data_IF_151754130819
#
_entry.id   IF_151754130819
#
_cell.length_a   1.000
_cell.length_b   1.000
_cell.length_c   1.000
_cell.angle_alpha   90.00
_cell.angle_beta   90.00
_cell.angle_gamma   90.00
#
_symmetry.space_group_name_H-M   'P 1'
#
loop_
_entity.id
_entity.type
_entity.pdbx_description
1 polymer ?
#
# COMPACT_ATOMS: atom_id res chain seq x y z
N UNK A 1 1.09 -7.93 5.59
CA UNK A 1 2.54 -8.44 4.51
C UNK A 1 2.44 -7.30 3.32
N UNK A 2 3.55 -6.81 3.32
CA UNK A 2 3.48 -5.59 2.03
C UNK A 2 4.29 -6.80 0.73
N UNK A 3 3.74 -7.01 -0.13
CA UNK A 3 4.20 -7.30 -1.25
C UNK A 3 4.81 -6.33 -1.94
N UNK A 4 6.29 -6.18 -1.38
CA UNK A 4 7.85 -6.02 -2.07
C UNK A 4 7.73 -7.33 -2.41
N UNK A 5 7.13 -7.68 -4.05
CA UNK A 5 7.66 -8.45 -4.89
C UNK A 5 9.13 -7.91 -5.16
N UNK A 6 10.11 -8.51 -4.42
CA UNK A 6 11.45 -8.44 -4.81
C UNK A 6 12.15 -8.59 -6.01
N UNK A 7 12.13 -7.66 -6.87
CA UNK A 7 12.76 -7.73 -8.18
C UNK A 7 13.79 -7.55 -7.84
N UNK A 8 14.73 -8.73 -8.23
CA UNK A 8 16.07 -8.67 -8.25
C UNK A 8 16.51 -8.22 -9.72
N UNK A 9 17.24 -7.27 -9.29
CA UNK A 9 17.69 -6.63 -11.08
C UNK A 9 18.92 -7.04 -10.59
N UNK A 10 19.80 -6.67 -11.94
CA UNK A 10 21.42 -7.08 -12.42
C UNK A 10 21.36 -5.55 -12.73
N UNK A 11 22.45 -5.14 -12.38
CA UNK A 11 23.07 -3.83 -12.73
C UNK A 11 24.88 -4.41 -13.19
N UNK A 12 24.79 -3.64 -14.36
CA UNK A 12 26.42 -3.79 -14.92
C UNK A 12 27.09 -2.31 -15.90
N UNK A 13 28.18 -2.34 -15.50
CA UNK A 13 28.85 -1.34 -16.56
C UNK A 13 29.90 -1.94 -17.16
N UNK A 14 30.43 -1.24 -18.33
CA UNK A 14 31.89 -1.79 -19.42
C UNK A 14 32.04 -0.10 -19.48
N UNK A 15 33.50 -0.13 -19.22
CA UNK A 15 34.53 0.88 -19.87
C UNK A 15 35.69 0.07 -20.25
N UNK A 16 35.99 1.20 -21.25
CA UNK A 16 37.42 0.78 -22.21
C UNK A 16 38.26 2.22 -22.23
N UNK A 17 38.92 2.19 -21.57
CA UNK A 17 39.72 3.48 -21.21
C UNK A 17 41.50 3.63 -21.33
N UNK A 18 41.87 4.34 -21.57
CA UNK A 18 43.27 4.35 -21.37
C UNK A 18 44.10 3.52 -20.25
N UNK A 19 43.22 3.34 -19.13
CA UNK A 19 43.82 2.28 -17.74
C UNK A 19 43.21 1.05 -18.09
N UNK A 20 43.16 0.71 -19.10
CA UNK A 20 42.24 -0.53 -19.46
C UNK A 20 40.87 -0.57 -19.58
N UNK A 21 40.60 -2.11 -20.19
CA UNK A 21 39.64 -2.84 -19.77
C UNK A 21 38.52 -2.98 -19.12
N UNK A 22 37.64 -3.11 -18.31
CA UNK A 22 37.10 -3.52 -17.15
C UNK A 22 35.50 -3.12 -17.43
N UNK A 23 34.77 -4.58 -16.39
CA UNK A 23 33.62 -4.64 -16.56
C UNK A 23 33.08 -4.69 -14.98
N UNK A 24 32.28 -4.43 -14.57
CA UNK A 24 31.28 -4.80 -13.15
C UNK A 24 30.01 -5.18 -13.69
N UNK A 25 29.58 -5.98 -12.63
CA UNK A 25 28.20 -6.28 -12.36
C UNK A 25 27.92 -6.98 -11.19
N UNK A 26 26.43 -6.33 -10.30
CA UNK A 26 26.17 -6.77 -9.06
C UNK A 26 24.40 -6.79 -8.96
N UNK A 27 23.96 -7.30 -7.98
CA UNK A 27 22.52 -7.26 -7.78
C UNK A 27 22.12 -6.06 -7.21
N UNK A 28 21.18 -5.56 -7.79
CA UNK A 28 20.76 -4.37 -7.13
C UNK A 28 18.95 -4.05 -7.28
N UNK A 29 18.54 -3.30 -6.40
CA UNK A 29 17.23 -3.06 -6.50
C UNK A 29 16.61 -1.52 -7.04
N UNK A 30 17.55 -0.62 -7.54
CA UNK A 30 17.21 0.50 -8.06
C UNK A 30 17.87 0.94 -8.91
N UNK A 31 17.10 1.95 -10.15
CA UNK A 31 17.94 2.28 -11.20
C UNK A 31 17.41 3.84 -11.22
N UNK A 32 19.18 4.35 -11.17
CA UNK A 32 19.93 4.29 -12.23
C UNK A 32 21.71 3.54 -11.83
N UNK A 33 21.14 3.08 -10.66
CA UNK A 33 22.68 2.37 -10.36
C UNK A 33 23.65 1.91 -11.02
N UNK A 34 23.74 1.55 -12.49
CA UNK A 34 24.59 1.44 -13.55
C UNK A 34 25.45 2.48 -13.82
N UNK A 35 24.60 3.55 -13.85
CA UNK A 35 25.84 5.05 -13.68
C UNK A 35 26.38 5.34 -12.57
N UNK A 36 25.66 5.18 -11.55
CA UNK A 36 26.48 5.60 -10.29
C UNK A 36 28.07 4.61 -10.30
N UNK A 37 27.70 3.20 -10.37
CA UNK A 37 28.75 2.49 -10.75
C UNK A 37 29.99 2.77 -10.88
N UNK A 38 29.49 3.31 -12.65
CA UNK A 38 30.48 3.96 -13.62
C UNK A 38 31.34 5.21 -12.94
N UNK A 39 30.95 5.62 -12.32
CA UNK A 39 31.21 7.34 -11.90
C UNK A 39 31.81 6.85 -10.46
N UNK A 40 31.47 5.68 -10.32
CA UNK A 40 32.41 5.30 -8.65
C UNK A 40 34.00 4.87 -9.26
N UNK A 41 34.18 4.41 -10.58
CA UNK A 41 35.54 4.24 -11.27
C UNK A 41 36.38 5.32 -12.35
N UNK A 42 35.41 6.67 -11.97
CA UNK A 42 36.06 7.83 -12.78
C UNK A 42 37.05 8.04 -12.01
N UNK A 43 37.95 8.82 -12.49
CA UNK A 43 38.91 9.76 -12.07
C UNK A 43 38.41 11.45 -11.76
N UNK A 44 38.92 11.85 -10.67
CA UNK A 44 38.78 12.74 -10.34
C UNK A 44 39.21 14.12 -11.41
N UNK A 45 38.57 15.23 -11.41
CA UNK A 45 38.13 16.44 -12.85
C UNK A 45 38.29 15.66 -14.21
N UNK A 46 37.50 14.69 -14.31
CA UNK A 46 37.59 13.64 -16.03
C UNK A 46 36.47 14.30 -16.68
N UNK A 47 36.44 13.94 -17.91
CA UNK A 47 35.56 14.41 -18.75
C UNK A 47 34.68 12.85 -19.05
N UNK A 48 33.47 12.42 -18.16
CA UNK A 48 33.12 11.22 -18.49
C UNK A 48 31.91 11.44 -19.45
N UNK A 49 31.94 10.20 -20.27
CA UNK A 49 30.84 10.24 -21.13
C UNK A 49 29.68 8.98 -21.35
N UNK A 50 28.51 8.60 -20.97
CA UNK A 50 27.92 7.75 -20.50
C UNK A 50 27.21 7.45 -21.51
N UNK A 51 27.30 6.00 -22.29
CA UNK A 51 26.12 5.69 -23.36
C UNK A 51 25.26 4.49 -22.52
N UNK A 52 23.77 5.00 -21.98
CA UNK A 52 22.93 4.05 -21.72
C UNK A 52 21.69 3.77 -22.65
N UNK A 53 20.81 3.26 -22.68
CA UNK A 53 19.91 3.09 -23.19
C UNK A 53 18.67 3.38 -22.42
N UNK A 54 18.91 3.87 -21.36
CA UNK A 54 17.69 4.05 -20.36
C UNK A 54 17.11 5.95 -20.22
N UNK A 55 16.46 6.37 -21.05
CA UNK A 55 15.99 7.52 -21.51
C UNK A 55 15.46 7.87 -20.02
N UNK A 56 14.92 7.53 -19.39
CA UNK A 56 14.20 7.85 -17.66
C UNK A 56 15.38 8.06 -16.69
N UNK A 57 16.65 7.53 -16.95
CA UNK A 57 18.07 7.55 -16.21
C UNK A 57 18.26 9.16 -16.37
N UNK A 58 18.58 9.24 -17.81
CA UNK A 58 18.88 10.81 -18.50
C UNK A 58 17.95 11.58 -17.99
N UNK A 59 17.28 11.62 -17.99
CA UNK A 59 16.31 12.55 -17.59
C UNK A 59 15.85 12.66 -16.54
N UNK A 60 16.06 11.72 -15.79
CA UNK A 60 16.19 11.95 -14.07
C UNK A 60 17.36 12.10 -13.30
N UNK A 61 18.62 12.30 -14.23
CA UNK A 61 19.78 12.60 -13.63
C UNK A 61 20.19 14.65 -14.26
N UNK A 62 19.23 14.72 -15.41
CA UNK A 62 19.45 16.05 -15.92
C UNK A 62 18.37 16.99 -15.25
N UNK A 63 16.90 16.57 -14.86
CA UNK A 63 16.38 17.23 -14.21
C UNK A 63 17.00 17.40 -12.64
N UNK A 64 17.99 16.58 -12.20
CA UNK A 64 18.00 16.81 -10.78
C UNK A 64 19.46 17.96 -10.49
N UNK A 65 19.70 18.49 -11.16
CA UNK A 65 20.79 19.21 -11.13
C UNK A 65 19.89 20.99 -10.82
N UNK A 66 18.94 21.45 -11.12
CA UNK A 66 18.71 22.29 -11.08
C UNK A 66 16.54 22.05 -10.36
N UNK A 67 16.42 20.77 -9.50
CA UNK A 67 15.70 20.67 -8.90
C UNK A 67 15.64 21.41 -7.42
N UNK A 68 14.80 21.83 -7.11
CA UNK A 68 14.26 22.26 -5.49
C UNK A 68 14.14 21.38 -4.85
N UNK A 69 14.02 21.32 -3.13
CA UNK A 69 14.03 19.89 -2.38
C UNK A 69 12.24 19.65 -2.75
N UNK A 70 11.27 20.61 -2.58
CA UNK A 70 10.37 19.88 -3.31
C UNK A 70 10.05 18.89 -4.19
N UNK A 71 11.02 19.12 -5.15
CA UNK A 71 10.31 18.53 -6.24
C UNK A 71 11.84 17.18 -6.24
N UNK A 72 12.56 17.11 -5.51
CA UNK A 72 13.52 16.05 -5.26
C UNK A 72 12.33 14.76 -4.47
N UNK A 73 11.75 16.25 -3.41
CA UNK A 73 11.30 14.96 -2.00
C UNK A 73 9.85 14.39 -3.17
N UNK A 74 9.28 14.35 -4.58
CA UNK A 74 8.82 13.66 -5.60
C UNK A 74 9.39 13.20 -6.60
N UNK A 75 10.63 12.66 -6.50
CA UNK A 75 11.13 11.82 -7.61
C UNK A 75 11.08 10.35 -7.16
N UNK A 76 11.02 9.64 -7.73
CA UNK A 76 11.13 7.85 -7.39
C UNK A 76 12.81 7.54 -7.24
N UNK A 77 13.16 6.91 -6.51
CA UNK A 77 14.67 6.46 -6.36
C UNK A 77 16.15 7.56 -6.36
N UNK A 78 15.15 8.81 -5.12
CA UNK A 78 15.89 10.10 -5.28
C UNK A 78 17.20 9.41 -4.63
N UNK A 79 17.43 8.81 -3.32
CA UNK A 79 18.51 8.38 -3.06
C UNK A 79 19.68 8.17 -4.12
N UNK A 80 19.41 6.93 -4.85
CA UNK A 80 20.60 6.93 -5.91
C UNK A 80 21.28 8.19 -6.73
N UNK A 81 19.94 9.28 -7.32
CA UNK A 81 20.49 10.30 -8.33
C UNK A 81 21.25 11.15 -7.29
N UNK A 82 20.11 11.49 -5.63
CA UNK A 82 21.52 12.42 -5.12
C UNK A 82 22.82 12.03 -5.06
N UNK A 83 22.95 10.62 -4.57
CA UNK A 83 24.62 10.45 -4.82
C UNK A 83 24.97 10.04 -6.19
N UNK A 84 24.58 9.99 -7.57
CA UNK A 84 25.37 10.39 -8.29
C UNK A 84 25.67 11.92 -8.44
N UNK A 85 24.85 12.84 -7.98
CA UNK A 85 25.11 14.12 -7.97
C UNK A 85 25.98 14.74 -7.03
N UNK A 86 25.94 13.96 -5.87
CA UNK A 86 27.52 13.70 -4.72
C UNK A 86 28.31 14.26 -5.50
N UNK A 87 28.60 12.58 -6.19
CA UNK A 87 30.34 12.50 -6.55
C UNK A 87 30.21 13.27 -7.96
N UNK A 88 29.82 13.53 -8.39
CA UNK A 88 29.41 14.44 -9.89
C UNK A 88 30.12 15.58 -9.34
N UNK A 89 29.80 16.30 -8.01
CA UNK A 89 30.46 17.63 -7.68
C UNK A 89 31.51 17.49 -7.02
N UNK A 90 31.72 16.57 -5.81
CA UNK A 90 33.20 16.38 -5.50
C UNK A 90 34.17 15.90 -5.94
N UNK A 91 33.96 15.25 -6.83
CA UNK A 91 35.26 14.33 -8.08
C UNK A 91 35.08 15.55 -8.86
N UNK A 92 34.49 16.18 -9.47
CA UNK A 92 34.32 17.70 -10.18
C UNK A 92 34.51 16.98 -11.59
N UNK A 93 33.77 15.87 -11.97
CA UNK A 93 33.40 15.54 -13.11
C UNK A 93 32.48 15.85 -13.86
N UNK A 94 32.90 16.36 -15.41
CA UNK A 94 31.69 16.78 -16.48
C UNK A 94 31.50 15.50 -17.01
N UNK A 95 30.03 15.68 -16.77
CA UNK A 95 29.03 14.18 -17.27
C UNK A 95 28.60 14.52 -18.51
N UNK A 96 28.46 14.16 -19.52
CA UNK A 96 27.52 13.86 -20.70
C UNK A 96 27.12 12.33 -20.97
N UNK A 97 26.10 12.59 -20.61
CA UNK A 97 24.89 11.30 -20.74
C UNK A 97 24.14 11.29 -22.35
N UNK A 98 24.68 10.24 -22.73
CA UNK A 98 24.21 9.59 -24.54
C UNK A 98 23.14 8.61 -24.72
N UNK A 99 21.55 9.36 -25.13
CA UNK A 99 21.18 7.88 -25.53
C UNK A 99 21.68 7.20 -26.50
N UNK A 100 21.75 5.92 -26.48
CA UNK A 100 21.80 4.62 -27.65
C UNK A 100 20.08 3.87 -27.47
N UNK A 101 20.12 3.80 -28.93
CA UNK A 101 19.20 2.46 -29.09
C UNK A 101 19.58 0.90 -28.37
N UNK A 102 18.04 0.16 -28.13
CA UNK A 102 18.15 -0.93 -27.42
C UNK A 102 18.56 -1.83 -28.64
N UNK A 103 19.56 -2.64 -28.09
CA UNK A 103 20.03 -3.58 -29.35
C UNK A 103 20.38 -3.03 -30.16
N UNK A 104 21.29 -2.20 -30.49
CA UNK A 104 21.99 -1.37 -31.66
C UNK A 104 23.32 -1.68 -32.29
N UNK A 105 23.57 -3.27 -31.39
CA UNK A 105 25.23 -3.79 -31.68
C UNK A 105 26.25 -3.13 -31.25
N UNK A 106 26.05 -1.95 -30.77
CA UNK A 106 27.16 -2.04 -30.10
C UNK A 106 27.76 -2.94 -28.78
N UNK A 107 28.86 -3.42 -28.93
CA UNK A 107 29.56 -4.47 -28.43
C UNK A 107 29.85 -4.13 -27.07
N UNK A 108 30.24 -2.98 -26.35
CA UNK A 108 29.93 -2.89 -24.54
C UNK A 108 28.77 -2.41 -24.10
N UNK A 109 27.95 -2.38 -25.00
CA UNK A 109 25.97 -2.53 -24.48
C UNK A 109 25.68 -3.80 -24.51
N UNK A 110 26.21 -4.53 -25.26
CA UNK A 110 25.66 -6.18 -25.79
C UNK A 110 26.37 -6.98 -24.51
N UNK A 111 27.29 -6.13 -24.05
CA UNK A 111 28.43 -7.05 -22.86
C UNK A 111 27.54 -6.25 -21.43
N UNK A 112 27.21 -5.49 -21.59
CA UNK A 112 26.71 -5.06 -20.11
C UNK A 112 25.21 -5.77 -19.99
N UNK A 113 24.50 -5.48 -21.00
CA UNK A 113 23.01 -6.63 -21.08
C UNK A 113 22.58 -7.74 -20.33
N UNK A 114 24.51 -8.66 -21.13
CA UNK A 114 24.78 -9.88 -20.22
C UNK A 114 25.29 -9.61 -19.33
N UNK A 115 25.68 -9.09 -18.65
CA UNK A 115 26.64 -8.98 -17.23
C UNK A 115 25.00 -8.57 -16.56
N UNK A 116 24.26 -7.53 -16.69
CA UNK A 116 23.02 -7.28 -15.80
C UNK A 116 22.34 -8.40 -15.96
N UNK A 117 22.28 -9.33 -16.71
CA UNK A 117 21.55 -10.51 -16.94
C UNK A 117 21.89 -11.74 -15.53
N UNK A 118 23.22 -11.69 -15.40
CA UNK A 118 24.22 -12.28 -14.80
C UNK A 118 24.34 -11.78 -13.46
N UNK A 119 24.05 -10.68 -13.21
CA UNK A 119 24.36 -9.92 -11.61
C UNK A 119 22.88 -9.86 -11.25
N UNK A 120 21.64 -10.18 -12.27
CA UNK A 120 20.36 -10.78 -11.57
C UNK A 120 20.40 -11.88 -10.55
N UNK A 121 20.82 -12.53 -10.99
CA UNK A 121 21.22 -14.43 -10.37
C UNK A 121 22.51 -13.88 -9.51
N UNK A 122 23.32 -13.18 -9.04
CA UNK A 122 24.56 -13.27 -8.85
C UNK A 122 23.89 -12.65 -6.89
N UNK A 123 24.94 -13.27 -6.09
CA UNK A 123 24.79 -13.18 -4.73
C UNK A 123 25.51 -11.78 -4.26
N UNK A 124 26.25 -10.97 -4.84
CA UNK A 124 26.72 -9.60 -5.32
C UNK A 124 25.76 -8.93 -5.05
N UNK A 125 25.52 -8.51 -3.76
CA UNK A 125 24.41 -7.34 -3.37
C UNK A 125 25.17 -6.08 -3.13
N UNK A 126 24.83 -5.16 -3.74
CA UNK A 126 25.33 -4.15 -3.47
C UNK A 126 24.23 -3.28 -2.63
N UNK A 127 24.98 -2.92 -1.02
CA UNK A 127 23.85 -2.33 -0.60
C UNK A 127 24.14 -0.94 -0.77
N UNK A 128 22.57 -0.35 -1.13
CA UNK A 128 22.69 1.47 -1.35
C UNK A 128 22.36 2.16 0.04
N UNK A 129 23.05 2.15 1.12
CA UNK A 129 23.24 2.53 2.20
C UNK A 129 23.72 4.33 2.54
N UNK A 130 22.63 5.20 2.58
CA UNK A 130 23.20 6.67 2.48
C UNK A 130 23.24 6.95 4.19
N UNK A 131 24.74 7.14 4.69
CA UNK A 131 24.93 7.73 5.61
C UNK A 131 26.14 8.79 5.67
N UNK A 132 26.06 9.69 4.82
CA UNK A 132 25.74 11.57 4.60
C UNK A 132 24.76 11.43 2.88
N UNK A 133 24.60 12.81 3.39
CA UNK A 133 23.54 13.53 2.21
C UNK A 133 24.58 14.84 2.45
N UNK A 134 24.72 15.86 1.27
CA UNK A 134 25.97 16.89 1.58
C UNK A 134 24.16 17.91 1.23
N UNK A 135 24.83 19.07 1.41
CA UNK A 135 23.71 20.32 1.28
C UNK A 135 23.21 20.23 -0.35
N UNK A 136 23.20 19.22 -0.56
CA UNK A 136 22.01 19.19 -2.14
C UNK A 136 20.70 19.58 -1.54
N UNK A 137 20.14 18.81 -0.69
CA UNK A 137 18.80 19.03 0.03
C UNK A 137 19.11 19.51 1.42
N UNK A 138 18.38 20.70 1.96
CA UNK A 138 17.95 21.43 3.06
C UNK A 138 17.54 20.61 3.90
N UNK A 139 16.82 19.30 4.10
CA UNK A 139 16.66 18.66 4.81
C UNK A 139 16.30 17.42 4.09
N UNK A 140 16.65 16.04 5.09
CA UNK A 140 16.13 14.81 4.48
C UNK A 140 15.44 13.68 5.16
N UNK A 141 14.36 13.40 5.16
CA UNK A 141 13.87 12.81 5.85
C UNK A 141 14.19 10.90 5.82
N UNK A 142 14.19 10.91 7.36
CA UNK A 142 14.91 9.42 8.06
C UNK A 142 13.37 9.12 9.21
N UNK A 143 13.41 7.36 8.46
CA UNK A 143 12.55 6.66 9.67
C UNK A 143 13.50 5.48 10.18
N UNK A 144 13.41 5.79 11.89
CA UNK A 144 14.32 5.01 12.43
C UNK A 144 15.62 4.75 11.89
N UNK A 145 16.77 5.54 11.84
CA UNK A 145 17.71 5.82 11.18
C UNK A 145 17.94 4.90 9.91
N UNK A 146 16.57 4.95 9.06
CA UNK A 146 16.37 4.22 7.34
C UNK A 146 15.91 5.84 6.72
N UNK A 147 16.50 6.09 5.23
CA UNK A 147 16.28 7.33 4.95
C UNK A 147 15.34 6.59 4.09
N UNK A 148 13.96 7.82 3.93
CA UNK A 148 13.06 7.44 3.26
C UNK A 148 13.02 8.18 2.53
N UNK A 149 12.90 7.28 0.93
CA UNK A 149 13.00 7.22 -0.29
C UNK A 149 11.94 7.90 -0.92
N UNK A 150 12.34 9.01 -1.69
CA UNK A 150 11.36 9.82 -1.48
C UNK A 150 10.52 10.05 -2.87
N UNK A 151 9.50 10.60 -2.61
CA UNK A 151 8.24 10.22 -3.78
C UNK A 151 7.35 9.29 -2.43
N UNK A 152 7.79 8.67 -1.96
CA UNK A 152 6.89 8.18 -1.04
C UNK A 152 6.88 8.92 0.47
N UNK A 153 7.15 10.51 0.94
CA UNK A 153 6.73 10.47 2.06
C UNK A 153 5.43 10.69 2.22
N UNK A 154 4.58 11.57 1.30
CA UNK A 154 3.00 11.46 2.01
C UNK A 154 2.31 10.22 1.88
N UNK A 155 2.96 8.98 0.76
CA UNK A 155 2.18 8.07 1.11
C UNK A 155 2.70 7.11 1.94
N UNK A 156 3.74 7.28 2.75
CA UNK A 156 4.76 7.11 3.96
C UNK A 156 3.76 7.01 5.07
N UNK A 157 4.01 8.62 5.16
CA UNK A 157 3.11 9.07 6.57
C UNK A 157 1.56 8.20 6.03
N UNK A 158 1.15 8.88 5.23
CA UNK A 158 -0.24 7.95 4.82
C UNK A 158 -0.21 6.89 5.31
N UNK A 159 0.62 6.16 5.00
CA UNK A 159 0.60 4.19 5.14
C UNK A 159 0.72 3.99 6.72
N UNK A 160 1.66 4.83 7.42
CA UNK A 160 2.21 5.09 8.73
C UNK A 160 0.60 5.38 9.51
N UNK A 161 -0.23 6.61 8.99
CA UNK A 161 -1.63 6.87 9.61
C UNK A 161 -2.37 6.10 9.60
N UNK A 162 -2.46 5.20 8.45
CA UNK A 162 -3.45 3.67 7.90
C UNK A 162 -3.11 2.60 8.76
N UNK A 163 -1.77 2.63 8.99
CA UNK A 163 -1.48 1.13 9.56
C UNK A 163 -1.99 1.52 11.56
N UNK A 164 -1.38 2.34 12.01
CA UNK A 164 -1.67 3.23 13.38
C UNK A 164 -3.43 3.23 13.60
N UNK A 165 -3.83 4.01 12.47
CA UNK A 165 -5.87 3.80 12.67
C UNK A 165 -6.09 2.06 12.68
N UNK A 166 -6.10 1.05 11.93
CA UNK A 166 -5.71 0.07 11.67
C UNK A 166 -5.20 -1.08 13.19
N UNK A 167 -4.34 -0.34 13.66
CA UNK A 167 -3.76 -1.64 14.70
C UNK A 167 -4.81 -0.59 15.85
N UNK A 168 -5.32 0.82 16.08
CA UNK A 168 -5.69 1.04 17.21
C UNK A 168 -7.68 0.45 16.98
N UNK A 169 -7.60 0.39 16.03
CA UNK A 169 -9.39 -0.44 15.61
C UNK A 169 -8.95 -1.68 15.93
N UNK A 170 -8.03 -2.13 15.73
CA UNK A 170 -7.65 -4.01 15.80
C UNK A 170 -7.80 -4.26 17.66
N UNK A 171 -7.37 -3.45 18.21
CA UNK A 171 -6.89 -3.39 20.06
C UNK A 171 -8.15 -2.80 20.39
N UNK A 172 -8.99 -2.40 20.00
CA UNK A 172 -10.46 -2.66 20.57
C UNK A 172 -10.99 -3.39 21.26
N UNK A 173 -11.61 -3.48 22.38
CA UNK A 173 -12.10 -4.61 23.51
C UNK A 173 -13.09 -5.73 22.85
N UNK A 174 -13.54 -5.16 22.05
CA UNK A 174 -14.82 -5.20 20.99
C UNK A 174 -14.11 -6.33 19.26
N UNK A 175 -12.88 -6.11 19.41
CA UNK A 175 -12.10 -6.64 17.64
C UNK A 175 -11.24 -7.21 18.24
N UNK A 176 -10.39 -7.17 19.48
CA UNK A 176 -9.53 -7.93 19.74
C UNK A 176 -9.91 -9.59 19.73
N UNK A 177 -10.82 -10.17 19.89
CA UNK A 177 -10.87 -11.57 19.91
C UNK A 177 -10.99 -11.78 18.42
N UNK A 178 -11.91 -11.15 17.37
CA UNK A 178 -11.98 -11.42 16.19
C UNK A 178 -10.59 -10.94 15.42
N UNK A 179 -9.68 -10.40 15.69
CA UNK A 179 -8.45 -9.79 14.81
C UNK A 179 -7.18 -11.06 15.57
N UNK A 180 -7.11 -11.27 16.87
CA UNK A 180 -6.13 -11.80 17.59
C UNK A 180 -6.40 -13.04 18.01
N UNK A 181 -7.46 -14.02 18.65
CA UNK A 181 -7.51 -14.99 19.00
C UNK A 181 -8.76 -15.85 17.82
N UNK A 182 -9.32 -15.16 16.61
CA UNK A 182 -10.36 -15.92 15.88
C UNK A 182 -10.09 -15.75 14.06
N UNK A 183 -8.92 -15.68 14.13
CA UNK A 183 -8.28 -15.33 12.85
C UNK A 183 -8.69 -15.39 11.67
N UNK A 184 -9.40 -17.25 11.55
CA UNK A 184 -10.17 -17.72 10.54
C UNK A 184 -11.70 -17.89 10.72
N UNK A 185 -12.21 -17.05 11.22
CA UNK A 185 -13.37 -17.17 11.88
C UNK A 185 -14.09 -15.76 10.57
N UNK A 186 -13.64 -14.81 10.16
CA UNK A 186 -13.91 -13.90 9.34
C UNK A 186 -13.07 -14.06 8.09
N UNK A 187 -13.71 -13.91 7.06
CA UNK A 187 -13.05 -13.34 5.75
C UNK A 187 -13.02 -11.75 6.16
N UNK A 188 -11.69 -11.60 6.62
CA UNK A 188 -11.76 -9.73 6.33
C UNK A 188 -11.71 -9.21 5.04
N UNK A 189 -11.51 -9.98 3.83
CA UNK A 189 -11.15 -9.01 2.53
C UNK A 189 -13.05 -9.11 2.01
N UNK A 190 -13.51 -10.01 2.24
CA UNK A 190 -14.72 -9.98 1.97
C UNK A 190 -15.91 -9.09 2.71
N UNK A 191 -15.26 -8.77 4.10
CA UNK A 191 -16.48 -8.31 4.78
C UNK A 191 -15.85 -6.71 4.59
N UNK A 192 -14.56 -6.47 4.37
CA UNK A 192 -14.36 -4.68 4.15
C UNK A 192 -14.57 -4.31 2.34
N UNK A 193 -14.98 -5.47 1.35
CA UNK A 193 -15.88 -4.94 0.20
C UNK A 193 -17.27 -5.25 0.37
N UNK A 194 -17.68 -5.54 1.39
CA UNK A 194 -19.38 -4.90 1.99
C UNK A 194 -19.26 -3.90 2.40
N UNK A 195 -18.30 -3.38 3.54
CA UNK A 195 -18.68 -1.93 3.93
C UNK A 195 -18.47 -0.63 3.01
N UNK A 196 -17.44 -1.15 2.17
CA UNK A 196 -16.68 -0.52 0.76
C UNK A 196 -18.17 -0.24 -0.29
N UNK A 197 -18.62 -1.62 -0.15
CA UNK A 197 -20.04 -1.20 -1.14
C UNK A 197 -21.28 -0.31 -0.55
N UNK A 198 -21.30 -0.70 0.81
CA UNK A 198 -21.92 0.20 1.48
C UNK A 198 -21.41 1.82 1.09
N UNK A 199 -19.82 1.91 1.21
CA UNK A 199 -19.50 3.10 1.61
C UNK A 199 -19.82 4.16 -0.27
N UNK A 200 -20.03 3.33 -1.29
CA UNK A 200 -20.05 3.61 -2.33
C UNK A 200 -21.55 4.57 -2.80
N UNK A 201 -22.07 4.73 -1.59
CA UNK A 201 -23.65 5.50 -1.52
C UNK A 201 -23.18 6.25 -1.33
N UNK A 202 -23.06 7.58 -1.97
CA UNK A 202 -22.55 8.74 -1.29
C UNK A 202 -23.94 9.69 -0.78
N UNK A 203 -23.21 10.10 0.94
CA UNK A 203 -24.60 10.34 2.11
C UNK A 203 -24.88 11.55 1.26
N UNK A 204 -26.15 11.64 0.53
CA UNK A 204 -26.76 12.76 -0.09
C UNK A 204 -28.13 12.67 0.32
N UNK A 205 -28.34 12.22 1.64
CA UNK A 205 -30.01 12.11 2.60
C UNK A 205 -29.57 11.36 3.87
N UNK A 206 -30.39 11.70 4.83
CA UNK A 206 -30.49 11.57 6.29
C UNK A 206 -30.64 10.05 6.24
N UNK A 207 -31.31 9.58 5.48
CA UNK A 207 -31.85 8.09 5.77
C UNK A 207 -30.70 7.22 5.28
N UNK A 208 -29.99 7.64 4.42
CA UNK A 208 -28.30 7.31 3.78
C UNK A 208 -27.73 7.30 5.10
N UNK A 209 -27.25 7.95 5.61
CA UNK A 209 -26.41 8.21 6.65
C UNK A 209 -26.83 7.22 8.09
N UNK A 210 -28.29 7.45 8.33
CA UNK A 210 -28.65 6.81 9.22
C UNK A 210 -28.41 5.19 9.22
N UNK A 211 -28.90 4.63 8.13
CA UNK A 211 -28.44 3.45 7.92
C UNK A 211 -26.86 3.50 7.53
N UNK A 212 -26.41 3.91 7.97
CA UNK A 212 -24.58 3.54 7.81
C UNK A 212 -23.83 3.65 9.05
N UNK A 213 -24.90 5.07 9.78
CA UNK A 213 -24.15 4.89 10.94
C UNK A 213 -24.45 3.86 11.95
N UNK A 214 -25.99 2.99 11.46
CA UNK A 214 -26.77 1.67 12.42
C UNK A 214 -25.60 0.51 11.72
N UNK A 215 -25.07 0.53 10.28
CA UNK A 215 -24.34 -0.86 9.71
C UNK A 215 -22.85 -0.65 10.81
N UNK A 216 -22.14 0.65 10.98
CA UNK A 216 -21.54 0.50 11.48
C UNK A 216 -21.29 0.44 12.82
N UNK A 217 -22.29 0.67 14.14
CA UNK A 217 -22.87 0.81 15.36
C UNK A 217 -22.92 -0.83 15.27
N UNK A 218 -23.65 -1.69 14.69
CA UNK A 218 -24.17 -2.93 14.33
C UNK A 218 -22.24 -3.64 14.76
N UNK A 219 -21.23 -3.75 13.64
CA UNK A 219 -20.06 -3.97 13.38
C UNK A 219 -19.28 -4.37 14.37
N UNK A 220 -19.34 -2.90 15.06
CA UNK A 220 -18.51 -2.29 16.56
C UNK A 220 -18.90 -3.15 18.02
N UNK A 221 -20.48 -3.51 17.74
CA UNK A 221 -21.43 -4.01 18.71
C UNK A 221 -21.56 -2.67 19.56
N UNK A 222 -21.89 -1.50 19.00
CA UNK A 222 -22.06 -0.30 20.03
C UNK A 222 -23.40 0.47 19.62
N UNK A 223 -24.05 -0.48 19.08
CA UNK A 223 -25.57 0.01 19.12
C UNK A 223 -26.62 0.52 20.30
N UNK A 224 -27.27 1.43 19.92
CA UNK A 224 -27.78 2.17 21.30
C UNK A 224 -28.61 1.25 21.94
N UNK A 225 -28.59 0.48 23.02
CA UNK A 225 -28.89 -0.86 23.33
C UNK A 225 -29.30 -0.34 24.64
N UNK A 226 -30.22 -0.69 25.69
CA UNK A 226 -30.45 -0.34 26.93
C UNK A 226 -29.08 0.25 27.82
N UNK A 227 -28.54 -0.99 28.14
CA UNK A 227 -27.08 -1.81 28.51
C UNK A 227 -26.09 -0.33 28.52
N UNK A 228 -25.93 -0.06 26.68
CA UNK A 228 -24.81 1.51 26.53
C UNK A 228 -25.40 2.49 26.66
N UNK A 229 -26.89 2.88 26.57
CA UNK A 229 -27.43 3.97 26.48
C UNK A 229 -27.37 4.15 28.37
N UNK A 230 -27.76 3.29 29.30
CA UNK A 230 -27.57 3.33 30.91
C UNK A 230 -25.79 3.52 31.19
N UNK A 231 -25.27 3.56 30.55
CA UNK A 231 -24.09 3.60 30.66
C UNK A 231 -23.56 5.00 30.24
N UNK A 232 -23.83 6.09 28.85
CA UNK A 232 -23.78 7.22 28.44
C UNK A 232 -24.68 8.05 29.06
N UNK A 233 -26.28 7.58 30.02
CA UNK A 233 -26.89 8.74 30.41
C UNK A 233 -27.75 7.83 31.32
N UNK A 234 -27.07 7.34 32.64
CA UNK A 234 -27.66 6.61 33.72
C UNK A 234 -29.18 7.57 34.63
N UNK A 235 -29.31 8.61 34.48
CA UNK A 235 -30.29 9.10 34.62
C UNK A 235 -31.51 8.46 33.97
N UNK A 236 -31.44 8.74 32.70
CA UNK A 236 -32.08 8.73 31.81
C UNK A 236 -32.68 7.30 31.63
N UNK A 237 -31.62 6.13 31.74
CA UNK A 237 -31.89 4.85 30.67
C UNK A 237 -32.04 4.05 31.96
N UNK A 238 -31.73 4.38 33.49
CA UNK A 238 -31.51 2.89 34.35
C UNK A 238 -32.34 1.76 34.33
N UNK A 239 -33.48 2.44 33.99
CA UNK A 239 -34.47 0.71 34.02
C UNK A 239 -35.21 0.80 32.76
N UNK A 240 -34.74 1.10 31.49
CA UNK A 240 -34.44 0.67 30.29
C UNK A 240 -34.57 -0.64 30.08
N UNK A 241 -35.56 -1.57 29.95
CA UNK A 241 -36.16 -2.51 29.51
C UNK A 241 -35.86 -2.66 27.91
N UNK A 242 -36.24 -3.77 27.57
CA UNK A 242 -36.75 -4.85 26.31
C UNK A 242 -37.91 -4.16 25.68
N UNK A 243 -37.60 -3.53 24.61
CA UNK A 243 -38.74 -2.79 23.48
C UNK A 243 -39.55 -3.72 23.76
N UNK A 244 -39.60 -4.74 23.31
CA UNK A 244 -40.82 -5.67 23.52
C UNK A 244 -41.40 -6.21 24.45
N UNK A 245 -41.18 -5.48 25.50
CA UNK A 245 -42.00 -6.00 26.85
C UNK A 245 -41.84 -6.81 27.36
N UNK A 246 -40.12 -7.59 27.17
CA UNK A 246 -40.26 -9.25 27.66
C UNK A 246 -39.21 -8.73 29.11
N UNK A 247 -39.82 -7.51 29.75
CA UNK A 247 -39.49 -7.21 31.20
C UNK A 247 -37.71 -7.51 31.97
N UNK A 248 -36.80 -7.88 30.92
CA UNK A 248 -35.31 -8.12 30.87
C UNK A 248 -34.54 -6.93 30.65
N UNK A 249 -33.46 -6.85 30.78
CA UNK A 249 -33.04 -5.52 30.74
C UNK A 249 -32.31 -5.62 29.27
N UNK A 250 -32.03 -4.82 28.66
CA UNK A 250 -31.91 -5.09 26.91
C UNK A 250 -29.77 -4.98 27.03
N UNK A 251 -29.67 -6.25 26.51
CA UNK A 251 -28.13 -6.33 26.42
C UNK A 251 -27.44 -7.26 25.23
N UNK A 252 -26.53 -7.09 24.30
CA UNK A 252 -26.15 -7.48 22.99
C UNK A 252 -26.78 -9.09 23.25
N UNK A 253 -26.65 -10.10 24.08
CA UNK A 253 -26.72 -11.55 24.16
C UNK A 253 -28.33 -11.62 24.43
N UNK A 254 -28.96 -11.18 24.88
CA UNK A 254 -30.78 -11.10 25.19
C UNK A 254 -30.95 -10.26 23.98
N UNK A 255 -30.97 -9.63 22.97
CA UNK A 255 -31.10 -9.05 21.69
C UNK A 255 -31.10 -10.17 20.81
N UNK A 256 -30.51 -11.25 20.77
CA UNK A 256 -30.48 -12.62 20.26
C UNK A 256 -31.05 -13.81 21.10
N UNK A 257 -31.11 -13.90 22.24
CA UNK A 257 -32.09 -14.79 22.75
C UNK A 257 -33.64 -14.60 23.50
N UNK A 258 -34.14 -13.19 22.72
CA UNK A 258 -35.20 -12.33 23.04
C UNK A 258 -36.25 -13.25 21.88
N UNK A 259 -37.35 -14.04 22.95
CA UNK A 259 -38.51 -14.72 22.13
C UNK A 259 -39.24 -14.37 21.27
N UNK A 260 -39.26 -13.00 21.94
CA UNK A 260 -40.20 -12.05 20.58
C UNK A 260 -39.75 -11.77 19.20
N UNK A 261 -38.00 -12.11 18.65
CA UNK A 261 -37.11 -11.50 17.77
C UNK A 261 -36.95 -12.92 16.90
N UNK A 262 -37.55 -14.28 17.40
CA UNK A 262 -37.01 -15.74 17.27
C UNK A 262 -37.59 -15.63 15.78
N UNK A 263 -38.89 -15.25 15.62
CA UNK A 263 -39.64 -15.39 14.00
C UNK A 263 -38.58 -14.79 13.48
N UNK A 264 -37.77 -13.53 13.38
CA UNK A 264 -37.17 -12.62 12.47
C UNK A 264 -35.75 -12.82 12.23
N UNK A 265 -35.48 -13.45 13.25
CA UNK A 265 -33.78 -13.58 13.37
C UNK A 265 -33.96 -15.00 12.69
N UNK A 266 -34.77 -15.97 12.32
CA UNK A 266 -34.83 -17.35 11.48
C UNK A 266 -35.41 -17.01 10.48
N UNK A 267 -36.16 -15.52 9.92
CA UNK A 267 -36.01 -15.43 8.24
C UNK A 267 -35.08 -14.68 7.74
N UNK A 268 -34.55 -13.82 8.72
CA UNK A 268 -32.79 -12.59 8.31
C UNK A 268 -31.89 -13.96 8.23
N UNK A 269 -31.64 -15.13 9.15
CA UNK A 269 -30.72 -16.49 8.94
C UNK A 269 -30.61 -17.03 7.66
N UNK A 270 -32.21 -17.61 7.01
CA UNK A 270 -32.54 -18.17 6.25
C UNK A 270 -31.94 -17.41 5.00
N UNK A 271 -32.50 -16.01 4.38
CA UNK A 271 -31.77 -15.09 3.96
C UNK A 271 -30.47 -14.93 3.91
N UNK A 272 -29.46 -14.58 4.50
CA UNK A 272 -28.63 -14.59 5.14
C UNK A 272 -27.56 -15.61 4.39
N UNK A 273 -28.02 -16.95 5.34
CA UNK A 273 -27.62 -18.24 4.53
C UNK A 273 -27.46 -18.56 3.17
N UNK A 274 -28.75 -18.18 2.42
CA UNK A 274 -29.13 -18.56 1.45
C UNK A 274 -28.05 -17.88 0.39
N UNK A 275 -27.90 -16.10 0.73
CA UNK A 275 -26.88 -15.57 0.28
C UNK A 275 -25.05 -15.60 -0.54
N UNK A 276 -24.92 -16.32 1.63
CA UNK A 276 -23.53 -16.49 1.97
C UNK A 276 -23.23 -17.33 1.52
N UNK A 277 -24.17 -18.71 0.52
CA UNK A 277 -23.98 -19.52 0.07
C UNK A 277 -23.38 -19.55 -1.56
N UNK A 278 -24.40 -18.19 -2.02
CA UNK A 278 -24.02 -17.81 -3.16
C UNK A 278 -22.99 -17.27 -3.72
N UNK A 279 -22.31 -16.25 -2.72
CA UNK A 279 -21.04 -15.64 -2.34
C UNK A 279 -19.72 -16.86 -2.39
N UNK A 280 -19.89 -17.68 -1.88
CA UNK A 280 -18.94 -18.78 -1.55
C UNK A 280 -19.03 -19.96 -2.67
N UNK A 281 -19.64 -20.22 -2.86
CA UNK A 281 -19.99 -21.12 -4.42
C UNK A 281 -19.37 -20.21 -5.92
N UNK A 282 -19.68 -18.83 -5.53
CA UNK A 282 -19.01 -18.43 -6.78
C UNK A 282 -17.53 -17.93 -6.95
N UNK A 283 -16.90 -17.77 -5.45
CA UNK A 283 -15.46 -17.84 -4.88
C UNK A 283 -15.01 -18.94 -5.63
N UNK A 284 -15.34 -20.37 -5.24
CA UNK A 284 -14.79 -21.40 -4.92
C UNK A 284 -14.49 -21.77 -6.92
N UNK A 285 -15.57 -21.18 -7.77
CA UNK A 285 -15.53 -21.81 -8.70
C UNK A 285 -14.27 -21.05 -9.88
N UNK A 286 -13.98 -19.93 -9.53
CA UNK A 286 -13.00 -18.83 -10.32
C UNK A 286 -11.37 -18.71 -9.26
N UNK A 287 -10.62 -19.49 -9.71
CA UNK A 287 -9.10 -19.68 -9.35
C UNK A 287 -8.80 -17.55 -10.65
N UNK A 288 -9.02 -16.94 -10.09
CA UNK A 288 -8.91 -15.66 -10.16
C UNK A 288 -10.10 -14.49 -10.15
N UNK A 289 -9.99 -13.92 -9.05
CA UNK A 289 -10.79 -11.95 -8.14
C UNK A 289 -10.66 -11.31 -9.56
N UNK A 290 -11.49 -10.53 -9.17
CA UNK A 290 -11.57 -9.23 -9.89
C UNK A 290 -12.59 -8.43 -9.22
N UNK A 291 -12.26 -7.30 -8.01
CA UNK A 291 -13.21 -7.31 -6.76
C UNK A 291 -14.77 -6.39 -7.43
N UNK A 292 -14.59 -6.75 -8.96
CA UNK A 292 -15.68 -6.09 -9.75
C UNK A 292 -16.51 -7.26 -9.40
N UNK A 293 -16.60 -8.64 -9.47
CA UNK A 293 -17.41 -9.48 -9.60
C UNK A 293 -18.34 -9.59 -8.22
N UNK A 294 -17.35 -9.16 -7.47
CA UNK A 294 -18.32 -9.28 -5.68
C UNK A 294 -19.11 -8.16 -5.35
N UNK A 295 -18.61 -7.17 -6.20
CA UNK A 295 -19.16 -5.71 -6.36
C UNK A 295 -20.63 -5.88 -7.22
N UNK A 296 -20.65 -6.90 -8.12
CA UNK A 296 -21.48 -7.06 -8.95
C UNK A 296 -22.92 -8.07 -8.03
N UNK A 297 -22.12 -9.14 -7.90
CA UNK A 297 -23.08 -10.18 -6.43
C UNK A 297 -23.97 -9.07 -5.35
N UNK A 298 -22.84 -8.14 -4.81
CA UNK A 298 -23.43 -7.36 -3.69
C UNK A 298 -24.25 -6.32 -4.26
N UNK A 299 -24.10 -5.77 -5.71
CA UNK A 299 -25.70 -4.69 -6.08
C UNK A 299 -27.29 -5.88 -6.35
N UNK A 300 -26.46 -7.20 -6.89
CA UNK A 300 -28.24 -7.99 -7.09
C UNK A 300 -28.52 -8.42 -5.61
N UNK A 301 -27.91 -8.31 -4.88
CA UNK A 301 -28.38 -8.54 -3.48
C UNK A 301 -29.11 -7.42 -2.71
N UNK A 302 -28.14 -6.11 -2.48
CA UNK A 302 -28.62 -5.29 -1.98
C UNK A 302 -28.94 -4.11 -2.80
N UNK A 303 -28.93 -3.96 -4.00
CA UNK A 303 -29.26 -3.04 -4.87
C UNK A 303 -28.67 -2.08 -5.38
N UNK A 304 -28.62 -1.43 -6.43
CA UNK A 304 -27.56 -0.34 -7.16
C UNK A 304 -27.31 0.53 -6.44
N UNK A 305 -28.60 1.01 -5.66
CA UNK A 305 -28.30 2.51 -4.90
C UNK A 305 -29.32 2.47 -3.54
N UNK A 306 -28.67 3.07 -2.78
CA UNK A 306 -29.64 3.25 -1.56
C UNK A 306 -30.96 3.77 -1.61
N UNK A 307 -31.57 3.90 -2.60
CA UNK A 307 -33.08 4.26 -2.97
C UNK A 307 -33.82 2.63 -3.54
N UNK A 308 -32.79 1.53 -3.62
CA UNK A 308 -33.33 0.34 -4.74
C UNK A 308 -34.81 -0.05 -3.33
N UNK A 309 -35.50 -0.86 -3.78
CA UNK A 309 -36.64 -1.92 -3.27
C UNK A 309 -36.07 -3.00 -2.34
N UNK A 310 -34.82 -3.62 -2.60
CA UNK A 310 -33.76 -4.16 -1.93
C UNK A 310 -32.30 -3.45 -1.11
N UNK A 311 -32.52 -2.21 -1.19
CA UNK A 311 -31.65 -1.80 -0.13
C UNK A 311 -32.17 -1.26 1.35
#
# INVERSE_FOLDING_TARGET
MADNTMVNLGVAFYTNNEEGEYSVYSSLYLWPSSIFLALLTAPENSNVTIYTDSLSAINSINSAFDSTTRKWLKKTNNLIIIKIIMLIREASINIKLVKIKRHSGIIGNDITDKLAKKGQYGNNLFKNNVDFIDNILSYFPVFIDSPIEVNIIRRFILKILATHEATEWSLLKNNQELCYANINQIDWKITWIIFHYCKGFHCTSMQTNYLWTFIAKLFHKILSLGSILALRKPKLYKEMKCIMNCNKKENWNYLFECQAYKLIWQKILEITTEKSIIICLKQKQIKCQSEDFIRNVLQDIIGVTAKSKKF
#
